data_IF_341394881922
#
_entry.id   IF_341394881922
#
_cell.length_a   1.000
_cell.length_b   1.000
_cell.length_c   1.000
_cell.angle_alpha   90.00
_cell.angle_beta   90.00
_cell.angle_gamma   90.00
#
_symmetry.space_group_name_H-M   'P 1'
#
loop_
_entity.id
_entity.type
_entity.pdbx_description
1 polymer ?
#
# COMPACT_ATOMS: atom_id res chain seq x y z
N UNK A 1 6.33 -5.82 -1.05
CA UNK A 1 5.94 -4.73 -0.08
C UNK A 1 4.48 -5.16 -0.62
N UNK A 2 3.67 -4.60 -0.01
CA UNK A 2 2.04 -4.39 -0.23
C UNK A 2 1.82 -3.07 -0.78
N UNK A 3 0.69 -2.90 -1.43
CA UNK A 3 -0.02 -1.45 -1.88
C UNK A 3 -1.23 -1.08 -0.82
N UNK A 4 -1.93 0.18 -0.49
CA UNK A 4 -2.57 0.22 0.13
C UNK A 4 -3.72 -0.50 -0.12
N UNK A 5 -4.43 -0.75 -1.42
CA UNK A 5 -5.20 -1.97 -1.67
C UNK A 5 -5.42 -2.94 -1.41
N UNK A 6 -3.85 -3.89 -1.36
CA UNK A 6 -4.00 -5.05 -0.91
C UNK A 6 -3.79 -5.49 0.44
N UNK A 7 -4.06 -7.12 0.41
CA UNK A 7 -3.79 -7.86 1.82
C UNK A 7 -2.84 -8.92 1.05
N UNK A 8 -2.14 -9.36 2.19
CA UNK A 8 -1.27 -10.69 2.00
C UNK A 8 -2.21 -11.90 2.35
N UNK A 9 -3.36 -12.74 1.42
CA UNK A 9 -3.28 -14.12 1.87
C UNK A 9 -3.08 -15.53 1.53
N UNK A 10 -2.80 -16.07 3.25
CA UNK A 10 -2.21 -17.46 2.89
C UNK A 10 -2.64 -18.37 1.91
N UNK A 11 -2.04 -18.68 1.03
CA UNK A 11 -2.67 -20.02 -0.28
C UNK A 11 -3.41 -20.74 0.35
N UNK A 12 -3.26 -21.75 1.43
CA UNK A 12 -4.19 -22.64 2.31
C UNK A 12 -5.54 -22.00 2.73
N UNK A 13 -5.60 -21.03 2.81
CA UNK A 13 -7.06 -20.30 3.32
C UNK A 13 -7.51 -19.80 1.89
N UNK A 14 -6.88 -18.98 1.12
CA UNK A 14 -7.42 -18.88 -0.39
C UNK A 14 -7.91 -20.33 -0.72
N UNK A 15 -7.38 -21.12 -0.93
CA UNK A 15 -7.90 -22.08 -1.75
C UNK A 15 -9.04 -23.06 -0.72
N UNK A 16 -9.42 -23.05 0.75
CA UNK A 16 -10.32 -23.07 0.98
C UNK A 16 -11.50 -21.71 1.19
N UNK A 17 -10.94 -20.33 1.22
CA UNK A 17 -12.32 -19.77 1.15
C UNK A 17 -13.16 -19.67 -0.66
N UNK A 18 -12.26 -20.33 -1.52
CA UNK A 18 -12.19 -20.15 -3.08
C UNK A 18 -12.72 -21.39 -3.17
N UNK A 19 -13.01 -22.38 -2.50
CA UNK A 19 -13.03 -23.58 -3.17
C UNK A 19 -14.01 -23.69 -4.20
N UNK A 20 -15.51 -23.15 -4.30
CA UNK A 20 -16.17 -23.85 -5.08
C UNK A 20 -16.31 -22.65 -6.73
N UNK A 21 -15.48 -21.74 -6.78
CA UNK A 21 -14.94 -20.96 -7.72
C UNK A 21 -13.61 -21.86 -8.74
N UNK A 22 -13.21 -22.60 -7.82
CA UNK A 22 -12.06 -23.19 -8.66
C UNK A 22 -12.55 -24.95 -9.05
N UNK A 23 -13.75 -24.91 -8.31
CA UNK A 23 -14.71 -26.04 -9.45
C UNK A 23 -15.20 -26.21 -9.98
N UNK A 24 -15.95 -24.54 -10.26
CA UNK A 24 -16.50 -24.14 -11.47
C UNK A 24 -15.54 -24.20 -12.80
N UNK A 25 -14.40 -23.30 -12.21
CA UNK A 25 -13.32 -23.26 -13.75
C UNK A 25 -12.33 -24.46 -13.94
N UNK A 26 -12.32 -25.24 -12.96
CA UNK A 26 -11.99 -26.71 -13.38
C UNK A 26 -12.40 -27.42 -14.27
N UNK A 27 -13.95 -27.22 -14.87
CA UNK A 27 -14.45 -28.09 -14.94
C UNK A 27 -15.18 -26.95 -16.45
N UNK A 28 -15.18 -25.91 -16.29
CA UNK A 28 -14.92 -25.32 -17.15
C UNK A 28 -13.46 -25.13 -18.33
N UNK A 29 -12.59 -25.01 -18.07
CA UNK A 29 -11.43 -25.75 -18.13
C UNK A 29 -10.77 -26.74 -19.24
N UNK A 30 -12.33 -27.68 -18.47
CA UNK A 30 -12.29 -29.42 -19.25
C UNK A 30 -11.14 -30.03 -18.62
N UNK A 31 -10.11 -29.44 -17.14
CA UNK A 31 -9.44 -30.30 -16.38
C UNK A 31 -9.94 -31.38 -15.43
N UNK A 32 -11.44 -31.25 -14.99
CA UNK A 32 -12.27 -31.79 -14.56
C UNK A 32 -13.45 -32.12 -15.05
N UNK A 33 -13.50 -33.58 -15.36
CA UNK A 33 -15.09 -33.86 -16.47
C UNK A 33 -16.34 -33.88 -15.03
N UNK A 34 -16.08 -33.68 -13.50
CA UNK A 34 -17.31 -33.96 -12.71
C UNK A 34 -16.15 -33.03 -11.24
N UNK A 35 -17.30 -32.89 -10.82
CA UNK A 35 -17.17 -31.59 -9.52
C UNK A 35 -16.48 -32.77 -8.54
N UNK A 36 -16.61 -34.29 -8.46
CA UNK A 36 -15.84 -35.24 -7.56
C UNK A 36 -14.40 -35.36 -7.81
N UNK A 37 -14.32 -35.05 -9.46
CA UNK A 37 -12.75 -35.39 -10.35
C UNK A 37 -12.50 -34.02 -9.51
N UNK A 38 -13.12 -32.70 -9.61
CA UNK A 38 -12.52 -31.43 -8.96
C UNK A 38 -12.05 -31.45 -8.11
N UNK A 39 -13.13 -31.72 -6.68
CA UNK A 39 -12.59 -32.13 -5.35
C UNK A 39 -11.54 -32.78 -4.61
N UNK A 40 -11.31 -33.97 -5.68
CA UNK A 40 -9.77 -34.93 -5.79
C UNK A 40 -8.40 -34.50 -5.84
N UNK A 41 -8.42 -33.48 -7.18
CA UNK A 41 -7.36 -32.48 -7.61
C UNK A 41 -7.74 -31.30 -6.44
N UNK A 42 -8.19 -30.69 -6.59
CA UNK A 42 -8.20 -29.69 -5.08
C UNK A 42 -7.73 -30.14 -3.79
N UNK A 43 -8.33 -31.38 -3.16
CA UNK A 43 -7.58 -32.70 -1.87
C UNK A 43 -6.20 -32.89 -2.06
N UNK A 44 -5.35 -33.16 -3.02
CA UNK A 44 -4.56 -33.10 -3.55
C UNK A 44 -3.68 -32.23 -4.06
N UNK A 45 -3.41 -31.08 -3.53
CA UNK A 45 -3.06 -29.37 -3.81
C UNK A 45 -1.91 -29.65 -5.40
N UNK A 46 -2.94 -30.08 -6.46
CA UNK A 46 -2.07 -30.05 -7.64
C UNK A 46 -1.60 -29.01 -8.08
N UNK A 47 -0.61 -29.13 -9.37
CA UNK A 47 0.08 -27.83 -9.52
C UNK A 47 -1.03 -26.98 -10.11
N UNK A 48 -1.88 -27.26 -11.04
CA UNK A 48 -2.86 -26.60 -12.05
C UNK A 48 -3.96 -25.79 -11.21
N UNK A 49 -4.18 -26.22 -9.86
CA UNK A 49 -5.18 -25.97 -8.81
C UNK A 49 -4.48 -24.21 -8.49
N UNK A 50 -3.17 -24.17 -7.67
CA UNK A 50 -2.44 -23.00 -7.87
C UNK A 50 -2.62 -21.71 -8.93
N UNK A 51 -2.76 -22.17 -10.38
CA UNK A 51 -2.63 -21.35 -11.23
C UNK A 51 -4.24 -20.99 -11.66
N UNK A 52 -5.08 -21.95 -11.25
CA UNK A 52 -6.59 -21.54 -11.28
C UNK A 52 -6.96 -20.84 -9.99
N UNK A 53 -6.14 -20.69 -8.86
CA UNK A 53 -6.43 -20.33 -7.96
C UNK A 53 -6.18 -18.59 -7.74
N UNK A 54 -5.12 -18.24 -8.68
CA UNK A 54 -4.45 -17.03 -8.71
C UNK A 54 -4.97 -16.30 -9.90
N UNK A 55 -5.96 -17.19 -10.76
CA UNK A 55 -6.69 -16.35 -11.74
C UNK A 55 -7.87 -16.20 -11.59
N UNK A 56 -8.44 -17.10 -10.39
CA UNK A 56 -10.04 -16.56 -9.67
C UNK A 56 -10.02 -15.55 -8.60
N UNK A 57 -8.69 -15.34 -8.06
CA UNK A 57 -8.45 -14.21 -7.09
C UNK A 57 -8.32 -13.18 -7.51
N UNK A 58 -7.90 -13.20 -8.94
CA UNK A 58 -7.69 -11.63 -9.40
C UNK A 58 -8.87 -10.77 -9.57
N UNK A 59 -8.75 -9.55 -9.04
CA UNK A 59 -9.85 -8.77 -9.20
C UNK A 59 -11.03 -8.88 -8.53
N UNK A 60 -11.10 -10.10 -7.63
CA UNK A 60 -12.01 -10.94 -6.45
C UNK A 60 -11.94 -10.13 -4.88
N UNK A 61 -12.15 -8.85 -4.63
CA UNK A 61 -12.27 -8.43 -3.78
C UNK A 61 -12.29 -9.20 -2.15
N UNK A 62 -11.75 -9.11 -1.06
CA UNK A 62 -11.93 -9.47 0.13
C UNK A 62 -11.84 -8.62 1.33
N UNK A 63 -13.03 -9.25 2.25
CA UNK A 63 -13.61 -7.66 3.43
C UNK A 63 -12.41 -8.49 4.70
N UNK A 64 -12.22 -7.79 5.24
CA UNK A 64 -10.87 -7.86 6.50
C UNK A 64 -12.12 -6.97 7.29
N UNK A 65 -12.04 -8.33 8.81
CA UNK A 65 -12.44 -7.32 10.17
C UNK A 65 -12.22 -7.64 11.36
N UNK A 66 -11.66 -6.85 12.11
CA UNK A 66 -11.12 -7.01 13.55
C UNK A 66 -12.72 -6.60 13.93
N UNK A 67 -12.70 -8.02 15.24
CA UNK A 67 -13.17 -7.75 16.63
C UNK A 67 -12.62 -7.16 17.90
N UNK A 68 -13.31 -6.51 18.25
CA UNK A 68 -14.64 -5.75 18.18
C UNK A 68 -14.40 -4.30 17.06
N UNK A 69 -15.94 -4.59 16.44
CA UNK A 69 -16.41 -3.13 15.25
C UNK A 69 -16.81 -2.47 15.90
N UNK A 70 -15.89 -1.50 16.03
CA UNK A 70 -16.34 -0.19 16.71
C UNK A 70 -17.02 0.93 16.09
N UNK A 71 -16.64 0.64 14.45
CA UNK A 71 -16.97 1.72 13.63
C UNK A 71 -16.81 1.06 12.07
N UNK A 72 -17.05 1.88 11.04
CA UNK A 72 -17.36 1.29 9.71
C UNK A 72 -15.82 1.18 9.36
N UNK A 73 -14.90 1.65 9.45
CA UNK A 73 -13.28 1.42 8.90
C UNK A 73 -12.67 0.24 9.76
N UNK A 74 -13.70 -0.44 10.70
CA UNK A 74 -13.40 -1.56 10.99
C UNK A 74 -13.31 -3.12 10.19
N UNK A 75 -14.17 -2.55 9.27
CA UNK A 75 -14.14 -3.43 7.74
C UNK A 75 -13.95 -2.59 6.32
N UNK A 76 -12.93 -3.32 6.26
CA UNK A 76 -13.10 -2.62 5.15
C UNK A 76 -12.34 -3.73 3.62
N UNK A 77 -12.51 -3.51 2.00
CA UNK A 77 -12.02 -4.27 1.21
C UNK A 77 -10.46 -4.18 1.06
N UNK A 78 -10.07 -5.41 0.24
CA UNK A 78 -8.66 -5.08 -0.29
C UNK A 78 -8.68 -6.23 -1.17
N UNK A 79 -7.91 -6.71 -2.14
CA UNK A 79 -7.50 -7.24 -3.27
C UNK A 79 -6.47 -8.12 -2.57
N UNK A 80 -6.91 -9.42 -2.58
CA UNK A 80 -5.86 -10.79 -2.25
C UNK A 80 -4.43 -10.86 -2.96
N UNK A 81 -3.30 -10.81 -2.20
CA UNK A 81 -2.35 -11.55 -2.84
C UNK A 81 -1.92 -12.66 -1.99
N UNK A 82 -1.29 -13.62 -3.24
CA UNK A 82 -1.02 -15.04 -2.39
C UNK A 82 0.34 -15.00 -2.16
N UNK A 83 0.27 -15.06 -0.20
CA UNK A 83 1.78 -14.96 0.30
C UNK A 83 1.84 -17.18 0.71
N UNK A 84 2.67 -17.04 0.80
CA UNK A 84 3.51 -18.39 1.67
C UNK A 84 3.23 -18.04 3.42
N UNK A 85 2.98 -18.98 3.90
CA UNK A 85 2.70 -18.88 5.29
C UNK A 85 1.38 -19.40 5.93
N UNK A 86 0.64 -18.53 6.87
CA UNK A 86 -0.60 -19.21 7.74
C UNK A 86 -0.97 -17.81 8.20
N UNK A 87 -0.20 -16.34 8.09
CA UNK A 87 -0.57 -15.24 8.15
C UNK A 87 -0.92 -14.28 7.50
N UNK A 88 -1.65 -13.27 8.20
CA UNK A 88 -2.83 -12.61 7.10
C UNK A 88 -1.66 -11.32 6.97
N UNK A 89 -1.19 -10.96 6.10
CA UNK A 89 -0.29 -9.49 5.93
C UNK A 89 -1.13 -7.77 5.70
N UNK A 90 -1.12 -7.21 6.60
CA UNK A 90 -2.13 -6.00 6.30
C UNK A 90 -0.86 -4.72 6.05
N UNK A 91 -1.55 -3.88 5.43
CA UNK A 91 -0.79 -2.59 5.01
C UNK A 91 -0.88 -1.84 6.41
N UNK A 92 0.51 -1.15 6.85
CA UNK A 92 0.85 -0.34 8.01
C UNK A 92 -0.26 1.02 8.01
N UNK A 93 -0.08 1.57 7.29
CA UNK A 93 -1.16 2.79 6.72
C UNK A 93 -2.92 2.33 7.76
N UNK A 94 -3.57 1.13 7.00
CA UNK A 94 -4.78 0.81 7.49
C UNK A 94 -4.98 0.21 9.15
N UNK A 95 -3.30 0.21 9.79
CA UNK A 95 -3.18 -1.03 11.42
C UNK A 95 -4.44 0.39 12.14
N UNK A 96 -4.38 1.92 11.94
CA UNK A 96 -5.13 2.72 12.79
C UNK A 96 -6.17 3.00 12.60
N UNK A 97 -6.84 2.29 11.54
CA UNK A 97 -8.54 2.19 10.81
C UNK A 97 -8.86 0.70 11.50
N UNK A 98 -7.86 -0.30 11.88
CA UNK A 98 -8.53 -1.62 12.28
C UNK A 98 -8.35 -1.25 13.84
N UNK A 99 -7.39 -0.26 14.12
CA UNK A 99 -7.31 -0.44 15.76
C UNK A 99 -6.24 -1.62 16.10
N UNK A 100 -5.55 -2.11 15.31
CA UNK A 100 -4.61 -3.52 15.33
C UNK A 100 -3.39 -2.82 15.75
N UNK A 101 -2.44 -4.25 15.98
CA UNK A 101 -1.29 -4.25 16.37
C UNK A 101 -0.88 -5.69 15.83
N UNK A 102 0.72 -5.56 15.87
CA UNK A 102 0.75 -7.13 15.21
C UNK A 102 1.80 -8.05 16.33
N UNK A 103 0.46 -7.89 17.89
CA UNK A 103 1.35 -9.04 19.28
C UNK A 103 0.49 -10.31 19.01
N UNK A 104 -0.36 -10.37 18.37
CA UNK A 104 -1.43 -11.82 18.41
C UNK A 104 -2.86 -11.46 18.03
N UNK A 105 -3.25 -10.49 17.56
CA UNK A 105 -4.24 -10.22 17.10
C UNK A 105 -4.95 -10.55 15.44
N UNK A 106 -5.85 -11.19 15.77
CA UNK A 106 -6.63 -11.65 14.71
C UNK A 106 -7.51 -10.96 13.96
N UNK A 107 -7.78 -11.26 12.56
CA UNK A 107 -8.45 -10.63 11.71
C UNK A 107 -9.58 -11.89 10.76
N UNK A 108 -10.87 -11.37 10.72
CA UNK A 108 -11.58 -12.61 9.85
C UNK A 108 -11.54 -11.92 8.06
N UNK A 109 -11.57 -13.30 7.86
CA UNK A 109 -11.81 -12.61 6.11
C UNK A 109 -13.09 -12.94 5.63
N UNK A 110 -14.08 -12.68 5.01
CA UNK A 110 -15.29 -12.22 4.37
C UNK A 110 -14.95 -12.44 2.75
N UNK A 111 -15.40 -13.59 2.22
CA UNK A 111 -15.23 -13.45 0.54
C UNK A 111 -16.50 -12.65 -0.01
N UNK A 112 -16.98 -11.85 -0.72
CA UNK A 112 -18.38 -11.17 -1.58
C UNK A 112 -18.79 -12.63 -2.59
N UNK A 113 -19.87 -12.78 -2.61
CA UNK A 113 -20.00 -14.07 -3.77
C UNK A 113 -20.85 -13.60 -4.53
N UNK A 114 -21.53 -12.36 -4.32
CA UNK A 114 -22.82 -12.01 -5.96
C UNK A 114 -21.65 -10.65 -6.14
N UNK A 115 -22.05 -10.76 -7.62
CA UNK A 115 -21.66 -9.21 -8.54
C UNK A 115 -21.96 -8.28 -8.09
N UNK A 116 -22.77 -8.00 -7.86
CA UNK A 116 -23.68 -6.54 -7.02
C UNK A 116 -22.20 -6.65 -5.78
N UNK A 117 -22.28 -7.42 -4.78
CA UNK A 117 -21.22 -7.52 -3.47
C UNK A 117 -19.72 -7.37 -3.86
N UNK A 118 -19.50 -7.61 -4.64
CA UNK A 118 -18.05 -7.95 -5.44
C UNK A 118 -18.02 -6.24 -5.83
N UNK A 119 -19.01 -5.84 -6.26
CA UNK A 119 -19.06 -3.88 -6.94
C UNK A 119 -18.91 -3.36 -6.03
N UNK A 120 -19.90 -3.44 -4.83
CA UNK A 120 -19.92 -2.81 -3.94
C UNK A 120 -19.02 -2.77 -2.99
N UNK A 121 -18.12 -3.72 -2.77
CA UNK A 121 -17.08 -3.95 -1.97
C UNK A 121 -15.91 -3.34 -2.89
N UNK A 122 -15.68 -3.10 -3.74
CA UNK A 122 -14.64 -2.24 -4.47
C UNK A 122 -15.07 -0.73 -4.84
N UNK A 123 -15.96 -0.83 -4.85
CA UNK A 123 -16.95 0.98 -5.41
C UNK A 123 -16.69 1.79 -4.15
N UNK A 124 -17.12 0.80 -2.46
CA UNK A 124 -17.03 1.66 -1.20
C UNK A 124 -16.62 1.48 -0.34
N UNK A 125 -16.56 -0.08 -0.12
CA UNK A 125 -15.84 -0.50 1.04
C UNK A 125 -13.95 -0.51 0.79
N UNK A 126 -13.36 -0.39 -0.38
CA UNK A 126 -11.83 -0.60 -0.75
C UNK A 126 -11.33 0.47 0.21
N UNK A 127 -10.21 0.10 0.63
CA UNK A 127 -9.28 0.97 1.49
C UNK A 127 -8.75 2.19 0.96
N UNK A 128 -8.66 2.20 -0.53
CA UNK A 128 -8.39 3.77 -0.80
C UNK A 128 -9.25 4.71 -0.88
N UNK A 129 -10.57 4.03 -0.55
CA UNK A 129 -11.55 4.71 -0.58
C UNK A 129 -12.26 5.66 0.77
N UNK A 130 -11.42 4.97 1.96
CA UNK A 130 -11.91 5.41 3.29
C UNK A 130 -10.39 6.06 4.14
N UNK A 131 -10.30 7.00 2.93
CA UNK A 131 -8.83 8.07 3.41
C UNK A 131 -9.07 8.80 4.92
N UNK A 132 -10.20 9.41 5.12
CA UNK A 132 -10.70 10.15 5.90
C UNK A 132 -11.61 9.34 6.76
N UNK A 133 -11.34 9.90 8.12
CA UNK A 133 -12.34 9.77 9.10
C UNK A 133 -13.74 9.92 8.84
N UNK A 134 -14.48 9.39 9.36
CA UNK A 134 -16.24 10.01 9.27
C UNK A 134 -16.57 10.76 10.04
N UNK A 135 -15.70 10.96 11.53
CA UNK A 135 -16.41 11.33 12.27
C UNK A 135 -16.16 13.08 12.89
N UNK A 136 -14.46 13.52 12.41
CA UNK A 136 -13.74 14.92 12.01
C UNK A 136 -13.85 15.01 10.46
N UNK A 137 -13.33 14.00 9.72
CA UNK A 137 -12.59 14.56 8.31
C UNK A 137 -11.74 14.66 8.26
N UNK A 138 -10.58 14.60 9.26
CA UNK A 138 -9.28 14.23 9.30
C UNK A 138 -8.80 13.08 8.44
N UNK A 139 -7.82 13.40 8.18
CA UNK A 139 -7.20 11.83 7.41
C UNK A 139 -6.59 10.81 8.56
N UNK A 140 -7.32 9.54 8.01
CA UNK A 140 -6.31 8.56 9.01
C UNK A 140 -5.45 7.54 8.63
N UNK A 141 -5.18 7.28 7.40
CA UNK A 141 -4.23 7.08 6.79
C UNK A 141 -2.84 7.82 7.27
N UNK A 142 -2.60 8.29 8.15
CA UNK A 142 -1.30 9.42 8.84
C UNK A 142 -0.24 8.04 9.07
N UNK A 143 0.79 8.46 8.61
CA UNK A 143 2.12 7.34 9.05
C UNK A 143 2.21 7.45 10.53
N UNK A 144 2.85 6.17 11.50
CA UNK A 144 2.84 6.03 12.72
C UNK A 144 4.46 5.40 13.31
N UNK A 145 4.51 6.11 14.31
CA UNK A 145 5.91 5.83 14.87
C UNK A 145 6.79 5.62 13.73
N UNK A 146 7.45 4.46 13.38
CA UNK A 146 9.21 4.81 12.42
C UNK A 146 9.01 5.64 11.71
N UNK A 147 8.14 5.03 10.44
CA UNK A 147 7.91 6.13 9.15
C UNK A 147 8.06 7.68 9.78
N UNK A 148 7.51 8.19 11.09
CA UNK A 148 7.38 9.36 11.48
C UNK A 148 8.83 9.93 11.95
N UNK A 149 9.55 8.66 12.47
CA UNK A 149 10.77 8.28 13.18
C UNK A 149 11.95 9.08 11.91
N UNK A 150 11.39 8.16 10.95
CA UNK A 150 12.39 8.01 9.72
C UNK A 150 12.35 9.40 8.96
N UNK A 151 11.03 10.18 8.10
CA UNK A 151 11.18 11.38 8.28
C UNK A 151 11.23 12.32 8.99
N UNK A 152 11.65 12.49 10.47
CA UNK A 152 11.59 13.15 11.35
C UNK A 152 13.36 12.85 11.53
N UNK A 153 14.15 12.42 11.42
CA UNK A 153 15.58 12.26 11.23
C UNK A 153 16.03 12.70 10.37
N UNK A 154 15.52 12.27 8.97
CA UNK A 154 15.68 12.72 6.97
C UNK A 154 15.77 14.47 7.18
N UNK A 155 14.80 15.06 7.79
CA UNK A 155 14.77 16.45 7.86
C UNK A 155 15.20 17.48 8.64
N UNK A 156 15.82 16.79 9.58
CA UNK A 156 16.95 17.49 10.59
C UNK A 156 17.89 17.99 9.94
N UNK A 157 18.35 19.58 10.61
CA UNK A 157 19.62 19.94 9.88
C UNK A 157 20.55 19.62 11.07
N UNK A 158 21.54 19.81 10.94
CA UNK A 158 23.21 19.67 11.88
C UNK A 158 23.86 20.54 11.11
N UNK A 159 24.58 21.46 11.99
CA UNK A 159 25.34 22.26 11.77
C UNK A 159 26.81 21.59 11.99
N UNK A 160 27.84 22.25 10.45
CA UNK A 160 29.52 20.91 10.45
C UNK A 160 28.89 20.07 9.74
N UNK A 161 27.60 19.55 8.95
CA UNK A 161 28.11 18.59 8.50
C UNK A 161 28.31 18.42 7.15
N UNK A 162 28.94 17.20 6.69
CA UNK A 162 29.77 16.69 5.15
C UNK A 162 28.88 17.48 4.44
N UNK A 163 29.24 18.14 3.56
CA UNK A 163 28.87 18.86 2.81
C UNK A 163 28.08 20.16 2.60
N UNK A 164 28.23 20.82 4.13
CA UNK A 164 27.77 21.93 4.04
C UNK A 164 27.76 23.24 3.22
N UNK A 165 26.95 24.01 2.93
CA UNK A 165 26.83 25.11 1.50
C UNK A 165 27.55 25.05 0.40
N UNK A 166 27.04 23.22 -0.39
CA UNK A 166 27.35 22.83 -1.01
C UNK A 166 26.23 23.22 -1.98
N UNK A 167 25.88 23.58 -3.53
CA UNK A 167 25.00 24.22 -4.42
C UNK A 167 24.91 23.06 -5.34
N UNK A 168 23.49 22.90 -5.47
CA UNK A 168 23.28 20.88 -6.21
C UNK A 168 22.17 21.98 -7.12
N UNK A 169 22.65 21.53 -8.51
CA UNK A 169 21.83 21.72 -9.94
C UNK A 169 20.47 20.99 -10.00
N UNK A 170 20.15 19.84 -9.27
CA UNK A 170 18.84 19.22 -9.52
C UNK A 170 18.91 18.27 -7.88
N UNK A 171 17.91 17.68 -7.87
CA UNK A 171 17.48 16.77 -6.51
C UNK A 171 18.62 15.15 -7.07
N UNK A 172 18.60 15.08 -8.61
CA UNK A 172 19.03 14.01 -8.93
C UNK A 172 20.76 14.00 -8.62
N UNK A 173 21.22 15.33 -8.25
CA UNK A 173 22.57 15.43 -8.30
C UNK A 173 22.98 15.24 -6.94
N UNK A 174 21.81 15.72 -6.02
CA UNK A 174 22.17 15.98 -4.52
C UNK A 174 22.22 14.05 -3.87
N UNK A 175 21.02 13.12 -4.48
CA UNK A 175 20.79 11.69 -4.58
C UNK A 175 22.65 11.25 -5.15
N UNK A 176 22.90 11.64 -6.27
CA UNK A 176 24.12 10.88 -6.79
C UNK A 176 25.39 11.54 -5.56
N UNK A 177 25.66 12.55 -5.25
CA UNK A 177 26.20 13.02 -4.15
C UNK A 177 25.99 12.37 -2.40
N UNK A 178 24.94 11.96 -2.27
CA UNK A 178 24.36 11.21 -0.95
C UNK A 178 25.05 9.60 -1.32
N UNK A 179 24.85 9.00 -2.46
CA UNK A 179 24.96 7.59 -2.81
C UNK A 179 26.61 7.36 -2.57
N UNK A 180 27.23 8.70 -2.87
CA UNK A 180 28.58 8.81 -2.92
C UNK A 180 29.12 8.53 -1.39
N UNK A 181 28.46 9.24 -0.52
CA UNK A 181 28.93 9.16 0.92
C UNK A 181 29.67 10.63 0.96
N UNK A 182 29.37 11.70 -0.31
CA UNK A 182 30.24 12.96 -0.35
C UNK A 182 29.36 14.16 0.31
N UNK A 183 28.15 13.72 0.66
CA UNK A 183 27.26 14.73 1.53
C UNK A 183 26.87 13.78 2.85
N UNK A 184 26.54 14.10 3.93
CA UNK A 184 25.94 13.97 4.84
C UNK A 184 24.32 14.51 4.49
N UNK A 185 23.65 13.61 5.37
CA UNK A 185 21.97 13.78 5.13
C UNK A 185 21.16 15.21 5.90
N UNK A 186 21.91 15.37 6.90
CA UNK A 186 21.61 16.57 7.38
C UNK A 186 22.71 18.09 7.61
N UNK A 187 23.00 18.07 5.98
CA UNK A 187 24.30 19.32 5.59
C UNK A 187 23.07 19.82 4.49
N UNK A 188 23.44 21.59 5.26
CA UNK A 188 22.62 22.21 4.83
C UNK A 188 23.52 22.89 3.33
N UNK A 189 21.93 22.59 2.30
CA UNK A 189 23.02 23.33 0.92
C UNK A 189 22.02 23.82 -0.15
N UNK A 190 22.11 24.46 -0.90
CA UNK A 190 21.52 24.82 -1.68
C UNK A 190 20.75 24.08 -3.00
N UNK A 191 19.95 24.20 -3.23
CA UNK A 191 19.35 22.97 -4.51
C UNK A 191 18.51 23.54 -5.42
N UNK A 192 18.76 23.29 -6.96
CA UNK A 192 17.36 24.03 -7.74
C UNK A 192 16.28 23.27 -7.33
N UNK A 193 15.22 23.72 -7.13
CA UNK A 193 14.14 22.64 -7.39
C UNK A 193 13.09 23.58 -8.38
N UNK A 194 12.69 22.86 -9.08
CA UNK A 194 11.79 23.10 -10.11
C UNK A 194 10.44 22.29 -9.59
N UNK A 195 9.54 23.17 -9.46
CA UNK A 195 7.73 23.29 -9.00
C UNK A 195 6.72 24.08 -10.09
N UNK A 196 6.19 23.30 -9.56
CA UNK A 196 4.56 24.14 -10.40
C UNK A 196 3.77 24.70 -9.37
N UNK A 197 3.53 25.75 -9.40
CA UNK A 197 2.78 26.26 -9.03
C UNK A 197 1.46 25.99 -9.78
N UNK A 198 0.58 25.48 -8.81
CA UNK A 198 -1.25 25.04 -9.48
C UNK A 198 -1.66 26.61 -8.94
N UNK A 199 -2.27 27.91 -9.47
CA UNK A 199 -3.03 28.91 -8.97
C UNK A 199 -4.57 27.74 -8.94
N UNK A 200 -5.48 29.14 -8.11
CA UNK A 200 -6.51 28.71 -7.90
C UNK A 200 -7.36 28.54 -9.13
N UNK A 201 -7.24 28.89 -10.23
CA UNK A 201 -8.21 28.42 -11.78
C UNK A 201 -7.54 28.02 -12.19
N UNK A 202 -6.81 27.04 -11.76
CA UNK A 202 -6.18 25.41 -12.48
C UNK A 202 -4.92 26.02 -13.21
N UNK A 203 -4.45 27.13 -13.59
CA UNK A 203 -3.09 27.37 -14.10
C UNK A 203 -2.42 26.74 -13.66
N UNK A 204 -1.12 26.88 -14.35
CA UNK A 204 -0.30 25.93 -14.31
C UNK A 204 1.33 26.97 -14.31
N UNK A 205 2.26 27.41 -13.56
CA UNK A 205 3.54 28.13 -13.31
C UNK A 205 4.38 27.65 -12.89
N UNK A 206 5.24 26.94 -13.97
CA UNK A 206 6.42 26.13 -13.58
C UNK A 206 7.40 27.61 -12.77
N UNK A 207 7.57 27.02 -11.81
CA UNK A 207 8.45 27.90 -11.06
C UNK A 207 9.82 27.09 -10.61
N UNK A 208 10.84 27.58 -11.21
CA UNK A 208 12.28 26.97 -11.14
C UNK A 208 13.33 27.99 -10.12
N UNK A 209 13.54 27.54 -8.64
CA UNK A 209 14.27 28.34 -7.52
C UNK A 209 15.14 27.59 -6.87
N UNK A 210 15.79 28.48 -6.47
CA UNK A 210 17.38 27.78 -5.69
C UNK A 210 16.69 28.18 -4.54
N UNK A 211 16.78 26.72 -3.68
CA UNK A 211 16.11 26.57 -2.30
C UNK A 211 17.15 26.47 -1.82
N UNK A 212 17.57 27.02 -0.21
CA UNK A 212 18.26 26.83 1.07
C UNK A 212 17.38 25.64 1.80
N UNK A 213 17.88 24.36 1.99
CA UNK A 213 17.48 23.16 2.48
C UNK A 213 18.55 22.21 2.89
N UNK A 214 18.08 20.91 3.42
CA UNK A 214 18.91 19.88 3.70
C UNK A 214 19.29 19.12 2.24
N UNK A 215 20.24 18.37 2.28
CA UNK A 215 20.60 17.01 1.63
C UNK A 215 19.10 16.03 2.15
N UNK A 216 18.71 15.93 3.29
CA UNK A 216 17.51 14.93 3.38
C UNK A 216 16.28 15.55 3.09
N UNK A 217 16.10 16.94 3.23
CA UNK A 217 14.45 17.67 2.63
C UNK A 217 14.52 17.54 0.84
N UNK A 218 15.52 17.69 0.71
CA UNK A 218 16.01 17.45 -1.02
C UNK A 218 15.74 16.28 -1.51
N UNK A 219 16.10 15.44 -0.63
CA UNK A 219 15.48 14.11 -1.52
C UNK A 219 14.19 13.58 -1.44
N UNK A 220 13.69 14.11 -0.18
CA UNK A 220 11.88 13.76 0.57
C UNK A 220 11.61 14.76 -0.95
N UNK A 221 11.79 15.89 -1.56
CA UNK A 221 10.80 16.55 -2.55
C UNK A 221 10.78 15.30 -3.89
N UNK A 222 11.59 14.32 -4.06
CA UNK A 222 11.60 13.43 -4.93
C UNK A 222 10.12 12.93 -5.17
N UNK A 223 9.17 12.42 -4.33
CA UNK A 223 7.97 11.82 -3.85
C UNK A 223 6.82 13.10 -3.80
N UNK A 224 7.20 14.22 -3.48
CA UNK A 224 6.17 15.15 -3.26
C UNK A 224 5.70 15.75 -4.83
N UNK A 225 3.72 15.21 -4.84
CA UNK A 225 3.12 15.37 -6.11
C UNK A 225 3.41 17.10 -6.61
N UNK A 226 3.08 17.52 -7.86
CA UNK A 226 3.56 18.69 -8.74
C UNK A 226 1.77 19.39 -8.22
N UNK A 227 2.66 20.23 -7.47
CA UNK A 227 1.47 21.23 -7.02
C UNK A 227 1.21 21.62 -5.58
N UNK A 228 2.15 20.88 -4.96
CA UNK A 228 2.50 20.64 -3.48
C UNK A 228 3.79 21.54 -2.98
N UNK A 229 3.42 22.83 -2.60
CA UNK A 229 4.42 23.77 -2.15
C UNK A 229 5.92 23.16 -0.72
#
# INVERSE_FOLDING_TARGET
TLRLHQCGLPKKMALELFKPFIFARLQRNGLATTIKAAKRMVEREEPVVWDILEDVIREHPVLLNRAPTLHRLGIQAFEPVLIEGKAIQLHPLVCTAFNADFDGDQMAVHVPLSLEAQVEARALMMSTNNILSPANGEPIIVPTQDVVLGLYYMTRELIGAKGEGMIFADVAEVRRAYDNRMVALHAKAKVRIDEIEIAADGTRHPRRSLIETTVGRALLAEILPEGMP
#
